data_IF_929939752440
#
_entry.id   IF_929939752440
#
_cell.length_a   1.000
_cell.length_b   1.000
_cell.length_c   1.000
_cell.angle_alpha   90.00
_cell.angle_beta   90.00
_cell.angle_gamma   90.00
#
_symmetry.space_group_name_H-M   'P 1'
#
loop_
_entity.id
_entity.type
_entity.pdbx_description
1 polymer ?
#
# COMPACT_ATOMS: atom_id res chain seq x y z
N UNK A 1 22.85 14.02 -19.34
CA UNK A 1 21.30 13.77 -18.48
C UNK A 1 21.87 13.96 -16.89
N UNK A 2 22.06 12.74 -16.04
CA UNK A 2 22.10 12.52 -14.65
C UNK A 2 22.63 13.91 -13.84
N UNK A 3 23.56 14.80 -14.15
CA UNK A 3 24.02 16.43 -13.65
C UNK A 3 22.89 16.90 -13.87
N UNK A 4 21.83 16.88 -15.07
CA UNK A 4 21.11 17.89 -15.08
C UNK A 4 19.80 17.93 -14.22
N UNK A 5 19.44 16.76 -14.03
CA UNK A 5 18.16 15.71 -13.23
C UNK A 5 18.54 16.15 -11.72
N UNK A 6 19.80 15.71 -11.42
CA UNK A 6 20.44 16.37 -10.00
C UNK A 6 20.17 17.51 -9.62
N UNK A 7 20.25 18.25 -10.31
CA UNK A 7 20.03 19.56 -10.42
C UNK A 7 18.66 20.34 -10.57
N UNK A 8 17.88 19.45 -10.69
CA UNK A 8 16.26 19.54 -9.99
C UNK A 8 15.49 20.23 -11.33
N UNK A 9 16.39 19.68 -12.94
CA UNK A 9 15.90 20.16 -13.55
C UNK A 9 14.48 19.13 -14.99
N UNK A 10 14.49 17.76 -13.54
CA UNK A 10 13.91 16.75 -14.35
C UNK A 10 12.77 16.79 -14.89
N UNK A 11 11.94 17.54 -14.79
CA UNK A 11 10.39 18.24 -15.46
C UNK A 11 10.91 18.89 -17.00
N UNK A 12 11.97 19.55 -16.82
CA UNK A 12 12.84 19.85 -17.81
C UNK A 12 13.43 18.86 -19.02
N UNK A 13 14.18 18.03 -18.71
CA UNK A 13 14.69 17.21 -19.24
C UNK A 13 14.08 16.16 -19.73
N UNK A 14 12.44 16.03 -18.98
CA UNK A 14 11.40 15.16 -19.70
C UNK A 14 10.92 15.86 -20.60
N UNK A 15 10.12 17.27 -20.44
CA UNK A 15 9.91 17.96 -21.53
C UNK A 15 10.45 18.25 -22.75
N UNK A 16 12.12 18.57 -22.62
CA UNK A 16 12.52 18.26 -23.79
C UNK A 16 12.69 17.29 -24.69
N UNK A 17 13.35 16.01 -23.81
CA UNK A 17 13.04 15.00 -24.98
C UNK A 17 11.51 14.28 -25.31
N UNK A 18 10.45 14.37 -24.74
CA UNK A 18 8.85 14.69 -25.02
C UNK A 18 9.23 15.64 -26.54
N UNK A 19 9.77 16.65 -26.86
CA UNK A 19 9.00 17.36 -27.65
C UNK A 19 10.68 16.83 -29.12
N UNK A 20 11.34 16.42 -28.88
CA UNK A 20 12.35 15.89 -29.59
C UNK A 20 11.62 14.47 -30.22
N UNK A 21 10.96 13.44 -29.44
CA UNK A 21 10.97 12.76 -29.38
C UNK A 21 9.56 12.09 -28.68
N UNK A 22 8.29 12.18 -29.11
CA UNK A 22 7.38 11.74 -28.10
C UNK A 22 7.56 10.61 -27.53
N UNK A 23 7.24 10.01 -28.46
CA UNK A 23 7.41 8.09 -28.14
C UNK A 23 8.85 7.53 -27.29
N UNK A 24 9.97 8.37 -26.96
CA UNK A 24 11.20 8.30 -26.64
C UNK A 24 10.50 7.44 -25.20
N UNK A 25 9.92 7.63 -23.96
CA UNK A 25 10.03 7.04 -22.83
C UNK A 25 9.09 5.95 -22.98
N UNK A 26 7.96 6.12 -23.94
CA UNK A 26 7.22 4.76 -24.19
C UNK A 26 7.68 3.93 -24.29
N UNK A 27 9.21 3.88 -25.38
CA UNK A 27 9.95 2.83 -25.35
C UNK A 27 11.30 2.37 -24.12
N UNK A 28 11.52 3.56 -23.68
CA UNK A 28 12.77 3.62 -22.46
C UNK A 28 12.11 3.96 -21.61
N UNK A 29 10.98 2.90 -20.78
CA UNK A 29 10.71 3.24 -19.10
C UNK A 29 11.56 3.25 -18.30
N UNK A 30 12.65 2.17 -18.84
CA UNK A 30 13.49 2.59 -17.39
C UNK A 30 14.04 3.92 -17.53
N UNK A 31 14.61 4.16 -18.48
CA UNK A 31 15.11 5.59 -18.56
C UNK A 31 14.25 6.78 -17.67
N UNK A 32 12.86 6.79 -18.10
CA UNK A 32 12.00 7.75 -17.54
C UNK A 32 11.59 7.05 -15.91
N UNK A 33 11.89 6.10 -15.57
CA UNK A 33 11.99 5.16 -14.09
C UNK A 33 12.89 5.90 -13.17
N UNK A 34 14.26 5.76 -14.12
CA UNK A 34 15.38 6.52 -13.62
C UNK A 34 15.59 8.17 -13.20
N UNK A 35 15.08 8.31 -14.02
CA UNK A 35 14.75 10.70 -14.15
C UNK A 35 13.76 10.73 -13.17
N UNK A 36 12.59 10.35 -12.57
CA UNK A 36 11.72 10.52 -11.67
C UNK A 36 12.48 9.66 -10.26
N UNK A 37 13.15 8.76 -10.55
CA UNK A 37 13.92 8.02 -9.14
C UNK A 37 14.77 9.59 -8.42
N UNK A 38 15.39 10.07 -9.41
CA UNK A 38 16.36 10.90 -9.27
C UNK A 38 15.76 12.10 -8.53
N UNK A 39 14.38 12.93 -9.12
CA UNK A 39 13.46 13.97 -8.80
C UNK A 39 12.86 13.25 -7.06
N UNK A 40 12.44 12.30 -7.19
CA UNK A 40 11.98 11.58 -5.71
C UNK A 40 12.70 11.91 -4.66
N UNK A 41 14.02 11.17 -5.02
CA UNK A 41 15.46 11.56 -3.65
C UNK A 41 15.16 12.63 -3.64
N UNK A 42 15.31 13.40 -4.44
CA UNK A 42 15.77 14.72 -4.16
C UNK A 42 14.88 15.81 -3.59
N UNK A 43 13.59 15.15 -3.41
CA UNK A 43 12.00 15.46 -2.79
C UNK A 43 12.09 15.27 -1.22
N UNK A 44 12.71 14.03 -1.45
CA UNK A 44 12.41 12.94 0.10
C UNK A 44 13.78 13.96 0.64
N UNK A 45 14.61 14.01 0.31
CA UNK A 45 15.96 14.54 1.00
C UNK A 45 15.56 15.89 0.89
N UNK A 46 15.26 16.51 0.67
CA UNK A 46 14.59 18.56 1.26
C UNK A 46 13.19 18.47 1.40
N UNK A 47 12.79 17.06 2.40
CA UNK A 47 11.53 17.40 3.30
C UNK A 47 10.14 17.39 2.51
N UNK A 48 9.85 17.43 1.04
CA UNK A 48 8.93 17.78 0.09
C UNK A 48 8.39 16.38 0.21
N UNK A 49 7.90 15.67 1.34
CA UNK A 49 7.56 14.33 1.04
C UNK A 49 6.14 14.31 0.49
N UNK A 50 5.31 15.54 0.36
CA UNK A 50 3.71 15.21 -0.22
C UNK A 50 4.44 14.86 -1.80
N UNK A 51 5.48 15.84 -2.14
CA UNK A 51 5.82 16.04 -3.83
C UNK A 51 6.40 14.87 -3.96
N UNK A 52 7.33 14.21 -3.56
CA UNK A 52 8.19 12.87 -3.33
C UNK A 52 7.20 11.66 -4.07
N UNK A 53 5.86 11.65 -2.66
CA UNK A 53 5.26 10.77 -3.09
C UNK A 53 4.25 10.63 -4.32
N UNK A 54 4.10 12.09 -4.86
CA UNK A 54 3.05 12.61 -6.26
C UNK A 54 3.98 11.76 -7.47
N UNK A 55 5.73 11.91 -7.04
CA UNK A 55 6.46 11.26 -8.26
C UNK A 55 6.18 10.00 -8.42
N UNK A 56 6.23 9.03 -6.95
CA UNK A 56 6.36 7.74 -6.74
C UNK A 56 4.84 7.15 -7.54
N UNK A 57 3.81 7.71 -6.90
CA UNK A 57 2.61 7.08 -7.30
C UNK A 57 2.15 7.58 -9.01
N UNK A 58 2.53 9.19 -9.49
CA UNK A 58 2.48 9.29 -11.12
C UNK A 58 2.79 8.28 -12.13
N UNK A 59 4.30 7.82 -11.51
CA UNK A 59 5.30 7.60 -12.41
C UNK A 59 6.03 6.40 -12.15
N UNK A 60 6.29 6.51 -10.69
CA UNK A 60 7.54 4.96 -10.73
C UNK A 60 6.58 3.97 -10.19
N UNK A 61 5.52 4.00 -9.77
CA UNK A 61 4.30 2.76 -9.71
C UNK A 61 3.98 1.93 -11.25
N UNK A 62 3.31 2.76 -11.75
CA UNK A 62 2.67 3.22 -13.10
C UNK A 62 4.25 1.92 -14.03
N UNK A 63 4.96 2.55 -13.67
CA UNK A 63 6.26 2.04 -14.52
C UNK A 63 6.77 0.85 -14.34
N UNK A 64 6.26 1.02 -12.63
CA UNK A 64 6.75 -0.96 -12.17
C UNK A 64 6.05 -1.59 -12.64
N UNK A 65 4.84 -1.57 -12.65
CA UNK A 65 3.38 -2.14 -12.56
C UNK A 65 3.29 -3.04 -13.97
N UNK A 66 4.30 -2.23 -15.06
CA UNK A 66 4.37 -2.59 -16.58
C UNK A 66 5.63 -3.37 -16.83
N UNK A 67 6.95 -3.21 -15.90
CA UNK A 67 7.91 -3.90 -15.63
C UNK A 67 8.63 -4.40 -14.60
N UNK A 68 8.17 -5.65 -14.57
CA UNK A 68 9.04 -6.60 -13.07
C UNK A 68 10.01 -6.21 -12.53
N UNK A 69 10.97 -5.88 -13.33
CA UNK A 69 12.44 -5.29 -13.09
C UNK A 69 12.58 -4.56 -12.49
N UNK A 70 11.49 -3.32 -12.76
CA UNK A 70 11.67 -2.44 -11.82
C UNK A 70 11.03 -1.67 -10.42
N UNK A 71 10.32 -3.38 -9.81
CA UNK A 71 10.34 -3.83 -8.18
C UNK A 71 11.02 -3.58 -7.37
N UNK A 72 11.95 -3.98 -7.38
CA UNK A 72 13.11 -3.74 -7.00
C UNK A 72 13.75 -2.64 -6.22
N UNK A 73 14.12 -1.76 -7.61
CA UNK A 73 14.63 -0.61 -7.36
C UNK A 73 13.26 0.52 -6.70
N UNK A 74 11.77 0.62 -7.53
CA UNK A 74 10.91 1.03 -6.68
C UNK A 74 10.81 0.90 -4.95
N UNK A 75 10.89 -0.44 -4.89
CA UNK A 75 10.75 -0.83 -3.24
C UNK A 75 12.07 -0.08 -2.62
N UNK A 76 13.45 -0.04 -2.68
CA UNK A 76 14.61 0.49 -1.99
C UNK A 76 14.57 1.82 -2.25
N UNK A 77 13.41 2.17 -3.07
CA UNK A 77 13.31 4.21 -3.42
C UNK A 77 12.32 4.21 -2.20
N UNK A 78 11.15 3.94 -2.09
CA UNK A 78 9.85 3.62 -1.17
C UNK A 78 10.65 4.23 0.49
N UNK A 79 11.60 3.00 0.45
CA UNK A 79 12.49 2.46 1.88
C UNK A 79 13.05 4.06 2.08
N UNK A 80 13.63 4.75 1.07
CA UNK A 80 14.38 5.88 1.67
C UNK A 80 13.33 7.12 2.31
N UNK A 81 12.16 7.16 1.44
CA UNK A 81 11.20 8.03 1.97
C UNK A 81 10.70 7.63 3.94
N UNK A 82 10.97 6.00 4.14
CA UNK A 82 10.39 5.50 5.60
C UNK A 82 12.07 5.63 6.41
N UNK A 83 12.97 5.83 5.95
CA UNK A 83 14.44 6.00 6.61
C UNK A 83 14.36 7.15 7.17
N UNK A 84 14.48 8.02 5.84
CA UNK A 84 14.19 9.64 6.12
C UNK A 84 13.30 9.62 7.79
N UNK A 85 12.20 9.28 8.00
CA UNK A 85 10.95 9.50 8.91
C UNK A 85 11.42 8.75 10.37
N UNK A 86 11.96 7.90 10.63
CA UNK A 86 12.02 6.60 12.11
C UNK A 86 11.75 8.02 13.03
N UNK A 87 12.21 9.09 13.12
CA UNK A 87 11.95 9.96 14.38
C UNK A 87 10.43 10.41 13.92
N UNK A 88 9.74 10.02 12.77
CA UNK A 88 8.26 10.57 13.11
C UNK A 88 7.20 9.84 12.31
N UNK A 89 7.85 8.19 12.75
CA UNK A 89 6.96 7.34 12.80
C UNK A 89 5.90 7.14 13.79
N UNK A 90 6.11 7.90 15.36
CA UNK A 90 5.49 8.20 16.04
C UNK A 90 4.09 8.64 15.61
N UNK A 91 3.95 9.68 14.59
CA UNK A 91 3.11 10.52 14.35
C UNK A 91 2.49 9.97 12.77
N UNK A 92 1.65 9.04 12.68
CA UNK A 92 0.62 8.67 11.51
C UNK A 92 0.84 8.86 10.28
N UNK A 93 1.08 10.18 9.70
CA UNK A 93 0.92 11.05 8.64
C UNK A 93 1.71 10.36 7.45
N UNK A 94 3.19 10.25 7.52
CA UNK A 94 3.57 9.84 6.17
C UNK A 94 3.06 8.61 5.31
N UNK A 95 3.04 7.27 5.93
CA UNK A 95 2.15 6.46 5.36
C UNK A 95 0.57 6.42 4.98
N UNK A 96 0.04 7.23 5.93
CA UNK A 96 -0.93 7.34 5.08
C UNK A 96 -1.67 8.21 3.94
N UNK A 97 -0.37 9.19 3.82
CA UNK A 97 -0.13 9.98 2.48
C UNK A 97 0.16 8.78 1.51
N UNK A 98 1.25 8.13 1.62
CA UNK A 98 1.89 7.33 0.66
C UNK A 98 0.87 5.81 0.42
N UNK A 99 -0.26 5.51 1.47
CA UNK A 99 -1.04 4.59 0.86
C UNK A 99 -2.54 5.24 -0.36
N UNK A 100 -2.78 6.96 0.62
CA UNK A 100 -3.47 7.60 0.01
C UNK A 100 -3.45 8.03 -1.49
N UNK A 101 -2.02 8.16 -2.20
CA UNK A 101 -1.54 8.58 -3.32
C UNK A 101 -1.42 7.21 -3.97
N UNK A 102 -1.61 5.74 -3.98
CA UNK A 102 -1.54 4.61 -4.67
C UNK A 102 -3.15 4.69 -4.74
N UNK A 103 -3.25 4.37 -6.33
CA UNK A 103 -4.84 4.18 -6.74
C UNK A 103 -4.53 2.36 -6.80
N UNK A 104 -5.30 1.70 -5.84
CA UNK A 104 -5.68 0.29 -6.03
C UNK A 104 -6.76 -0.33 -5.42
N UNK A 105 -7.06 -1.34 -6.98
CA UNK A 105 -8.49 -1.75 -6.80
C UNK A 105 -9.05 -2.44 -5.64
N UNK A 106 -7.95 -3.02 -5.43
CA UNK A 106 -7.88 -4.40 -4.13
C UNK A 106 -6.86 -3.81 -2.85
N UNK A 107 -7.18 -3.70 -1.83
CA UNK A 107 -5.94 -3.38 -0.89
C UNK A 107 -6.29 -4.96 0.20
N UNK A 108 -4.98 -5.88 0.05
CA UNK A 108 -4.81 -7.20 0.95
C UNK A 108 -3.73 -7.09 2.71
N UNK A 109 -4.57 -7.26 3.24
CA UNK A 109 -4.01 -7.32 4.70
C UNK A 109 -3.61 -8.35 5.38
N UNK A 110 -2.49 -9.04 5.44
CA UNK A 110 -1.81 -9.70 5.96
C UNK A 110 -0.87 -9.33 6.90
N UNK A 111 -1.31 -8.66 8.21
CA UNK A 111 -0.49 -7.94 9.55
C UNK A 111 0.18 -9.02 10.15
N UNK A 112 1.09 -8.97 10.95
CA UNK A 112 1.82 -9.91 11.84
C UNK A 112 0.90 -10.26 12.98
N UNK A 113 0.46 -11.25 13.46
CA UNK A 113 0.02 -11.58 14.15
C UNK A 113 0.89 -12.00 15.62
N UNK A 114 2.25 -11.84 15.41
CA UNK A 114 3.05 -12.07 16.62
C UNK A 114 3.41 -13.32 16.88
N UNK A 115 3.84 -13.98 15.60
CA UNK A 115 4.06 -15.59 15.43
C UNK A 115 3.31 -16.64 15.89
N UNK A 116 3.91 -17.88 16.08
CA UNK A 116 2.93 -18.53 16.79
C UNK A 116 2.35 -18.50 18.07
N UNK A 117 2.95 -17.17 18.89
CA UNK A 117 2.35 -17.59 20.56
C UNK A 117 0.75 -16.61 19.83
N UNK A 118 0.21 -16.40 18.99
CA UNK A 118 -1.31 -15.84 18.83
C UNK A 118 -1.98 -17.19 19.32
N UNK A 119 -1.20 -18.40 19.03
CA UNK A 119 -2.64 -19.36 19.79
C UNK A 119 -2.77 -19.58 21.34
N UNK A 120 -1.82 -19.07 21.87
CA UNK A 120 -1.69 -18.62 23.88
C UNK A 120 -3.15 -17.82 23.88
N UNK A 121 -3.97 -16.82 22.74
CA UNK A 121 -4.16 -15.92 23.24
C UNK A 121 -5.63 -16.99 22.62
N UNK A 122 -6.84 -16.88 23.78
CA UNK A 122 -8.11 -17.40 23.73
C UNK A 122 -9.04 -16.98 23.17
N UNK A 123 -8.55 -15.29 23.03
CA UNK A 123 -9.84 -14.61 21.54
C UNK A 123 -8.97 -13.07 21.21
N UNK A 124 -8.51 -13.54 19.76
CA UNK A 124 -7.40 -12.31 19.79
C UNK A 124 -8.29 -11.22 19.28
N UNK A 125 -7.74 -10.09 19.62
CA UNK A 125 -8.35 -9.18 19.04
C UNK A 125 -7.55 -8.01 17.72
N UNK A 126 -8.26 -7.68 17.17
CA UNK A 126 -7.35 -6.02 16.30
C UNK A 126 -6.32 -5.85 16.74
N UNK A 127 -6.94 -5.23 17.91
CA UNK A 127 -5.93 -4.32 18.91
C UNK A 127 -4.48 -4.95 18.75
N UNK A 128 -4.30 -6.18 19.14
CA UNK A 128 -3.13 -7.40 19.25
C UNK A 128 -2.02 -7.00 17.68
N UNK A 129 -2.75 -6.88 16.57
CA UNK A 129 -2.12 -6.26 15.67
C UNK A 129 -1.29 -5.34 15.35
N UNK A 130 0.04 -5.78 15.13
CA UNK A 130 0.93 -5.19 15.04
C UNK A 130 1.89 -4.77 13.75
N UNK A 131 2.23 -3.30 13.12
CA UNK A 131 2.86 -2.41 14.50
C UNK A 131 2.07 -1.59 14.76
N UNK A 132 0.75 -1.71 13.94
CA UNK A 132 -0.55 -0.57 14.19
C UNK A 132 -2.15 -1.81 14.59
N UNK A 133 -2.90 -1.07 15.05
CA UNK A 133 -3.98 -2.20 15.69
C UNK A 133 -4.96 -1.93 14.22
N UNK A 134 -5.82 -3.17 14.03
CA UNK A 134 -6.25 -3.30 13.13
C UNK A 134 -7.57 -2.40 12.15
N UNK A 135 -8.43 -1.79 13.62
CA UNK A 135 -8.67 -0.68 13.21
C UNK A 135 -8.17 0.60 12.13
N UNK A 136 -7.06 0.87 12.78
CA UNK A 136 -6.26 1.96 12.16
C UNK A 136 -5.63 1.42 10.98
N UNK A 137 -5.30 0.36 10.59
CA UNK A 137 -4.95 -0.35 9.42
C UNK A 137 -6.38 -0.79 8.45
N UNK A 138 -6.89 -0.79 8.86
CA UNK A 138 -8.61 -0.82 7.87
C UNK A 138 -9.00 0.39 7.51
N UNK A 139 -8.75 1.37 8.45
CA UNK A 139 -9.22 2.53 7.98
C UNK A 139 -8.47 3.03 7.01
N UNK A 140 -6.86 3.18 7.01
CA UNK A 140 -5.91 3.52 5.86
C UNK A 140 -6.32 2.78 4.81
N UNK A 141 -6.28 1.23 4.90
CA UNK A 141 -6.72 0.89 3.61
C UNK A 141 -7.94 1.50 2.41
N UNK A 142 -9.19 1.46 3.66
CA UNK A 142 -9.90 2.35 3.35
C UNK A 142 -10.28 3.67 2.31
N UNK A 143 -9.08 4.32 2.94
CA UNK A 143 -8.85 5.71 1.72
C UNK A 143 -8.42 5.39 0.57
N UNK A 144 -7.83 4.14 0.22
CA UNK A 144 -7.34 3.46 -1.01
C UNK A 144 -8.38 2.83 -1.55
N UNK A 145 -9.05 2.06 -0.76
CA UNK A 145 -10.18 1.27 -2.06
C UNK A 145 -11.37 0.58 -0.45
N UNK A 146 -12.92 0.50 -1.25
CA UNK A 146 -13.23 -0.13 -0.31
C UNK A 146 -13.56 -1.80 -0.43
N UNK A 147 -12.68 -2.31 -1.36
CA UNK A 147 -12.47 -3.48 -1.89
C UNK A 147 -11.11 -3.82 -1.42
N UNK A 148 -11.62 -4.50 0.36
CA UNK A 148 -10.55 -5.24 1.30
C UNK A 148 -10.91 -6.28 1.56
N UNK A 149 -9.13 -7.42 1.68
CA UNK A 149 -8.98 -8.22 1.94
C UNK A 149 -8.03 -8.54 3.09
N UNK A 150 -8.84 -9.34 4.22
CA UNK A 150 -8.14 -9.33 5.44
C UNK A 150 -7.68 -10.46 5.45
N UNK A 151 -6.74 -11.03 6.11
CA UNK A 151 -6.16 -12.32 6.25
C UNK A 151 -5.72 -12.37 7.82
N UNK A 152 -6.64 -13.14 8.91
CA UNK A 152 -6.71 -12.95 10.33
C UNK A 152 -6.55 -14.23 11.11
N UNK A 153 -5.88 -14.53 11.64
CA UNK A 153 -6.18 -15.38 12.77
C UNK A 153 -7.33 -16.34 12.83
N UNK A 154 -7.14 -17.44 13.42
CA UNK A 154 -8.56 -18.56 13.82
C UNK A 154 -8.96 -18.39 14.55
N UNK A 155 -8.48 -17.55 15.67
CA UNK A 155 -8.85 -17.26 17.04
C UNK A 155 -9.35 -15.94 17.19
N UNK A 156 -9.44 -15.02 15.95
CA UNK A 156 -10.06 -13.54 15.87
C UNK A 156 -11.51 -13.74 16.33
N UNK A 157 -11.47 -12.20 17.21
CA UNK A 157 -13.14 -11.83 17.56
C UNK A 157 -13.76 -11.46 16.24
N UNK A 158 -14.43 -12.33 15.66
CA UNK A 158 -15.03 -12.05 14.62
C UNK A 158 -16.40 -11.06 14.36
N UNK A 159 -16.82 -10.30 15.91
CA UNK A 159 -17.46 -8.83 16.19
C UNK A 159 -16.62 -8.23 16.24
N UNK A 160 -15.41 -7.86 16.32
CA UNK A 160 -14.54 -7.03 15.82
C UNK A 160 -14.98 -6.54 14.37
N UNK A 161 -14.21 -8.06 13.53
CA UNK A 161 -14.00 -7.87 12.41
C UNK A 161 -15.55 -7.53 11.32
N UNK A 162 -16.92 -7.47 11.85
CA UNK A 162 -18.26 -7.43 11.66
C UNK A 162 -18.09 -5.59 12.08
N UNK A 163 -17.98 -5.20 13.05
CA UNK A 163 -17.82 -3.70 13.39
C UNK A 163 -17.84 -2.81 12.03
N UNK A 164 -16.07 -3.67 11.88
CA UNK A 164 -15.45 -2.55 10.48
C UNK A 164 -16.39 -2.34 9.65
N UNK A 165 -16.87 -3.60 9.51
CA UNK A 165 -18.04 -3.60 7.88
C UNK A 165 -19.16 -2.24 8.21
N UNK A 166 -20.05 -2.78 9.57
CA UNK A 166 -20.79 -2.26 9.78
C UNK A 166 -20.81 -0.76 10.22
N UNK A 167 -19.98 -0.38 10.62
CA UNK A 167 -19.34 1.04 11.29
C UNK A 167 -18.85 2.18 9.58
N UNK A 168 -18.50 1.07 8.91
CA UNK A 168 -18.00 1.51 7.42
C UNK A 168 -19.31 2.72 7.23
N UNK A 169 -18.96 4.14 6.50
CA UNK A 169 -19.60 4.72 5.68
C UNK A 169 -19.29 4.95 4.31
N UNK A 170 -20.26 4.02 3.31
CA UNK A 170 -20.95 3.93 3.65
C UNK A 170 -21.12 1.94 4.45
N UNK A 171 -21.67 1.51 4.79
CA UNK A 171 -21.94 0.11 5.22
C UNK A 171 -21.05 -0.73 4.12
N UNK A 172 -19.91 -1.74 4.48
CA UNK A 172 -19.27 -2.31 3.32
C UNK A 172 -20.32 -4.04 3.25
N UNK A 173 -20.44 -4.39 1.94
CA UNK A 173 -20.85 -5.79 2.76
C UNK A 173 -19.61 -6.48 2.82
N UNK A 174 -19.78 -7.57 3.82
CA UNK A 174 -18.66 -8.62 4.17
C UNK A 174 -19.18 -10.40 4.13
N UNK A 175 -17.93 -10.94 3.72
CA UNK A 175 -17.84 -12.30 3.72
C UNK A 175 -17.04 -13.03 4.15
N UNK A 176 -17.03 -13.44 5.20
CA UNK A 176 -15.87 -14.46 6.04
C UNK A 176 -15.65 -15.78 5.99
N UNK A 177 -14.58 -16.48 5.12
CA UNK A 177 -14.47 -17.36 4.73
C UNK A 177 -13.08 -17.87 6.30
N UNK A 178 -13.59 -19.33 6.31
CA UNK A 178 -12.57 -20.48 6.77
C UNK A 178 -11.29 -20.88 6.28
N UNK A 179 -10.12 -20.68 6.60
CA UNK A 179 -9.17 -21.38 5.71
C UNK A 179 -8.34 -22.84 6.40
N UNK A 180 -8.42 -23.69 6.10
CA UNK A 180 -8.01 -24.92 7.08
C UNK A 180 -6.85 -25.73 6.07
N UNK A 181 -5.96 -26.15 6.85
CA UNK A 181 -5.03 -27.31 5.74
C UNK A 181 -4.55 -28.47 6.50
N UNK A 182 -5.06 -29.61 6.01
CA UNK A 182 -5.02 -30.60 6.28
C UNK A 182 -6.39 -30.81 7.54
N UNK A 183 -7.33 -30.38 7.57
CA UNK A 183 -8.52 -30.66 8.05
C UNK A 183 -7.90 -29.38 9.41
N UNK A 184 -7.20 -28.88 9.84
CA UNK A 184 -7.33 -28.17 10.78
C UNK A 184 -7.64 -26.57 10.39
N UNK A 185 -8.03 -25.97 11.00
CA UNK A 185 -8.47 -24.64 10.96
C UNK A 185 -6.98 -23.02 11.04
N UNK A 186 -6.72 -22.92 9.65
CA UNK A 186 -5.29 -21.81 10.41
C UNK A 186 -5.75 -20.76 10.27
N UNK A 187 -6.78 -20.04 10.00
CA UNK A 187 -7.24 -18.91 9.55
C UNK A 187 -8.24 -18.13 8.81
N UNK A 188 -8.97 -17.04 8.93
CA UNK A 188 -9.94 -17.03 8.20
C UNK A 188 -9.70 -15.67 6.88
N UNK A 189 -10.50 -15.33 5.96
CA UNK A 189 -10.21 -14.59 5.24
C UNK A 189 -11.77 -13.59 5.58
N UNK A 190 -11.68 -12.37 5.87
CA UNK A 190 -12.56 -11.26 5.09
C UNK A 190 -12.38 -10.08 4.82
N UNK A 191 -13.58 -10.65 3.43
CA UNK A 191 -13.74 -10.15 2.44
C UNK A 191 -14.56 -8.54 2.59
N UNK A 192 -14.26 -7.38 2.05
CA UNK A 192 -14.87 -6.39 1.98
C UNK A 192 -15.26 -5.63 0.98
N UNK A 193 -16.76 -4.77 0.92
CA UNK A 193 -16.83 -4.07 -0.32
C UNK A 193 -17.03 -5.63 -1.67
N UNK A 194 -16.97 -5.04 -2.94
CA UNK A 194 -17.11 -5.76 -3.75
C UNK A 194 -16.11 -7.28 -4.00
N UNK A 195 -15.31 -7.24 -2.84
CA UNK A 195 -14.61 -8.36 -2.67
C UNK A 195 -15.00 -9.91 -2.12
N UNK A 196 -16.63 -8.93 -2.00
CA UNK A 196 -17.63 -10.14 -1.06
C UNK A 196 -18.04 -10.85 -1.76
N UNK A 197 -18.71 -12.04 -2.11
CA UNK A 197 -19.50 -12.30 -2.54
C UNK A 197 -21.08 -11.62 -1.90
N UNK A 198 -21.96 -11.44 -2.85
CA UNK A 198 -23.15 -11.18 -2.84
C UNK A 198 -24.17 -12.26 -2.71
N UNK A 199 -24.25 -12.04 -1.02
CA UNK A 199 -25.39 -12.86 0.02
C UNK A 199 -26.38 -13.11 -1.46
N UNK A 200 -26.79 -14.17 -1.67
CA UNK A 200 -27.72 -14.58 -2.07
C UNK A 200 -28.14 -15.46 -0.70
N UNK A 201 -29.34 -14.26 -0.21
CA UNK A 201 -30.03 -14.76 0.89
C UNK A 201 -30.61 -16.00 0.73
N UNK A 202 -30.76 -17.18 1.36
CA UNK A 202 -31.27 -18.35 0.78
C UNK A 202 -31.84 -18.17 2.52
#
# INVERSE_FOLDING_TARGET
>A
MKELVSKGMAAEVVAEVNSVDPDFFVQNGVVLFQIKQIEFLKLASSGVHSGALRVASTYLGHLAASNPTLLKPLKETLVTLLRSNEDALANSTPLTILATSFQADVVFLSSPWGGPSYENVKKFTLDLLKPKDGYSIFQIARKITPNIIMFLPHNVDLCQVKELAWLSYPPLPLEIEANYVQNNLKGITAYFGNTARASRLR
#
